data_IF_849739805383
#
_entry.id   IF_849739805383
#
_cell.length_a   1.000
_cell.length_b   1.000
_cell.length_c   1.000
_cell.angle_alpha   90.00
_cell.angle_beta   90.00
_cell.angle_gamma   90.00
#
_symmetry.space_group_name_H-M   'P 1'
#
loop_
_entity.id
_entity.type
_entity.pdbx_description
1 polymer ?
#
# COMPACT_ATOMS: atom_id res chain seq x y z
N UNK A 1 67.63 -14.44 64.09
CA UNK A 1 66.15 -15.71 64.76
C UNK A 1 65.22 -15.10 64.74
N UNK A 2 63.97 -15.22 63.71
CA UNK A 2 62.61 -14.79 63.50
C UNK A 2 62.70 -15.25 62.50
N UNK A 3 61.45 -16.03 62.14
CA UNK A 3 60.67 -16.42 60.99
C UNK A 3 59.80 -15.82 60.33
N UNK A 4 59.68 -15.23 59.41
CA UNK A 4 58.74 -14.65 58.85
C UNK A 4 57.73 -14.95 57.86
N UNK A 5 56.88 -15.37 58.45
CA UNK A 5 55.42 -15.96 57.87
C UNK A 5 55.05 -15.05 56.81
N UNK A 6 55.00 -15.83 55.04
CA UNK A 6 53.83 -14.95 54.29
C UNK A 6 53.05 -15.64 53.83
N UNK A 7 51.78 -15.08 54.46
CA UNK A 7 50.33 -15.73 54.13
C UNK A 7 49.86 -15.40 52.31
N UNK A 8 49.95 -16.25 51.56
CA UNK A 8 49.97 -16.60 50.69
C UNK A 8 48.04 -16.03 50.58
N UNK A 9 47.95 -15.06 49.75
CA UNK A 9 46.29 -14.57 49.76
C UNK A 9 46.20 -14.93 48.76
N UNK A 10 44.72 -16.30 48.59
CA UNK A 10 44.42 -16.82 47.22
C UNK A 10 42.98 -15.85 47.37
N UNK A 11 43.06 -15.02 46.11
CA UNK A 11 42.17 -14.56 45.74
C UNK A 11 40.83 -15.35 44.85
N UNK A 12 39.67 -15.94 45.30
CA UNK A 12 38.47 -17.00 44.51
C UNK A 12 38.43 -16.27 43.34
N UNK A 13 38.70 -16.70 41.58
CA UNK A 13 38.13 -16.37 40.34
C UNK A 13 36.82 -17.04 40.72
N UNK A 14 35.72 -16.66 41.21
CA UNK A 14 33.95 -16.21 40.67
C UNK A 14 33.55 -15.15 40.52
N UNK A 15 33.97 -14.23 39.52
CA UNK A 15 33.54 -13.11 38.98
C UNK A 15 33.66 -12.81 37.55
N UNK A 16 33.22 -13.77 36.76
CA UNK A 16 33.80 -13.53 35.07
C UNK A 16 32.84 -13.90 34.53
N UNK A 17 31.36 -14.20 34.93
CA UNK A 17 30.45 -15.47 34.06
C UNK A 17 28.73 -15.29 34.05
N UNK A 18 28.85 -13.44 34.28
CA UNK A 18 27.63 -13.04 34.67
C UNK A 18 26.88 -11.97 33.86
N UNK A 19 28.01 -11.93 32.44
CA UNK A 19 27.99 -10.21 31.78
C UNK A 19 27.52 -11.02 30.35
N UNK A 20 27.87 -12.31 29.84
CA UNK A 20 27.50 -13.18 28.85
C UNK A 20 26.20 -13.41 28.23
N UNK A 21 25.18 -12.83 29.41
CA UNK A 21 23.46 -13.11 28.99
C UNK A 21 22.48 -12.24 28.60
N UNK A 22 23.56 -10.94 28.52
CA UNK A 22 22.11 -10.09 28.48
C UNK A 22 21.93 -9.55 27.01
N UNK A 23 22.66 -9.81 25.86
CA UNK A 23 22.98 -9.45 24.61
C UNK A 23 21.71 -9.85 23.40
N UNK A 24 21.17 -10.99 23.95
CA UNK A 24 20.56 -12.08 22.81
C UNK A 24 19.04 -11.60 23.00
N UNK A 25 18.19 -10.77 23.53
CA UNK A 25 16.87 -10.59 23.98
C UNK A 25 16.55 -9.17 23.04
N UNK A 26 16.91 -9.02 22.01
CA UNK A 26 16.39 -7.93 21.14
C UNK A 26 16.47 -7.79 19.90
N UNK A 27 15.89 -9.17 19.25
CA UNK A 27 15.43 -8.80 17.42
C UNK A 27 14.66 -9.82 17.43
N UNK A 28 13.45 -9.50 18.30
CA UNK A 28 12.17 -9.90 17.83
C UNK A 28 11.15 -8.94 17.36
N UNK A 29 11.95 -8.05 16.05
CA UNK A 29 11.02 -7.15 15.55
C UNK A 29 9.51 -8.12 15.44
N UNK A 30 8.45 -7.37 15.81
CA UNK A 30 7.24 -7.85 15.43
C UNK A 30 6.59 -7.72 14.13
N UNK A 31 7.13 -9.10 13.23
CA UNK A 31 5.94 -8.29 12.46
C UNK A 31 5.09 -8.34 12.49
N UNK A 32 4.66 -7.20 12.06
CA UNK A 32 3.25 -6.69 11.89
C UNK A 32 1.81 -7.82 11.59
N UNK A 33 1.48 -8.11 11.85
CA UNK A 33 0.68 -8.76 11.72
C UNK A 33 -0.16 -8.82 9.92
N UNK A 34 0.75 -8.56 8.70
CA UNK A 34 0.07 -8.27 7.42
C UNK A 34 -1.38 -8.58 7.35
N UNK A 35 -2.33 -7.81 7.06
CA UNK A 35 -3.87 -8.31 6.52
C UNK A 35 -3.87 -9.50 5.78
N UNK A 36 -4.65 -10.81 6.07
CA UNK A 36 -4.26 -11.94 5.02
C UNK A 36 -5.50 -11.29 3.95
N UNK A 37 -4.75 -10.45 3.18
CA UNK A 37 -5.84 -10.01 1.92
C UNK A 37 -4.74 -10.79 0.69
N UNK A 38 -5.29 -11.69 0.41
CA UNK A 38 -4.96 -12.21 -0.83
C UNK A 38 -4.36 -11.57 -1.86
N UNK A 39 -3.48 -11.33 -2.88
CA UNK A 39 -3.30 -10.50 -3.60
C UNK A 39 -3.91 -10.52 -4.88
N UNK A 40 -5.19 -9.89 -5.43
CA UNK A 40 -5.81 -10.26 -6.82
C UNK A 40 -5.73 -9.07 -7.64
N UNK A 41 -4.79 -9.47 -9.05
CA UNK A 41 -4.51 -8.21 -9.74
C UNK A 41 -5.57 -8.03 -10.22
N UNK A 42 -6.27 -6.29 -10.48
CA UNK A 42 -6.68 -6.36 -11.81
C UNK A 42 -6.67 -6.85 -13.34
N UNK A 43 -7.58 -7.49 -13.91
CA UNK A 43 -6.96 -7.91 -15.41
C UNK A 43 -6.75 -6.38 -16.29
N UNK A 44 -6.38 -6.44 -17.45
CA UNK A 44 -5.85 -5.75 -18.19
C UNK A 44 -7.20 -4.82 -18.32
N UNK A 45 -7.79 -5.69 -19.37
CA UNK A 45 -9.26 -5.35 -19.84
C UNK A 45 -9.79 -4.08 -18.51
N UNK A 46 -10.00 -4.81 -17.58
CA UNK A 46 -10.73 -3.80 -15.91
C UNK A 46 -10.23 -2.28 -15.89
N UNK A 47 -8.65 -3.00 -15.92
CA UNK A 47 -7.57 -1.73 -15.46
C UNK A 47 -7.60 -0.26 -16.35
N UNK A 48 -7.89 -0.97 -18.03
CA UNK A 48 -8.43 0.07 -19.01
C UNK A 48 -9.34 0.86 -19.00
N UNK A 49 -10.82 0.00 -18.40
CA UNK A 49 -12.28 0.56 -18.70
C UNK A 49 -12.49 1.26 -17.14
N UNK A 50 -11.65 0.74 -16.26
CA UNK A 50 -11.69 1.76 -14.69
C UNK A 50 -10.90 3.39 -15.23
N UNK A 51 -9.98 2.89 -15.85
CA UNK A 51 -9.20 4.77 -16.18
C UNK A 51 -9.97 5.08 -17.10
N UNK A 52 -10.65 4.68 -18.02
CA UNK A 52 -11.60 5.30 -19.25
C UNK A 52 -13.05 5.64 -18.66
N UNK A 53 -13.35 5.32 -17.27
CA UNK A 53 -14.68 5.33 -16.74
C UNK A 53 -14.57 6.50 -15.68
N UNK A 54 -13.09 6.22 -15.26
CA UNK A 54 -13.06 7.68 -14.90
C UNK A 54 -12.52 9.09 -15.29
N UNK A 55 -12.24 8.80 -16.85
CA UNK A 55 -12.18 10.05 -17.15
C UNK A 55 -10.65 10.29 -17.68
N UNK A 56 -9.75 9.77 -17.08
CA UNK A 56 -8.14 9.98 -16.64
C UNK A 56 -7.77 10.61 -17.79
N UNK A 57 -7.00 11.74 -17.74
CA UNK A 57 -6.61 12.55 -18.49
C UNK A 57 -5.14 12.82 -17.86
N UNK A 58 -3.82 14.04 -18.63
CA UNK A 58 -2.48 14.43 -18.42
C UNK A 58 -2.38 15.20 -17.29
N UNK A 59 -3.67 15.42 -16.48
CA UNK A 59 -3.57 16.78 -15.54
C UNK A 59 -4.20 16.08 -14.08
N UNK A 60 -4.36 14.51 -14.33
CA UNK A 60 -4.90 13.62 -13.46
C UNK A 60 -3.60 13.47 -11.96
N UNK A 61 -3.71 13.25 -11.65
CA UNK A 61 -2.79 12.40 -10.08
C UNK A 61 -4.25 11.55 -9.67
N UNK A 62 -3.63 10.22 -10.12
CA UNK A 62 -4.25 8.45 -10.09
C UNK A 62 -3.58 8.14 -8.25
N UNK A 63 -4.77 8.19 -7.51
CA UNK A 63 -4.14 7.32 -6.10
C UNK A 63 -4.86 5.70 -6.03
N UNK A 64 -4.00 4.72 -6.51
CA UNK A 64 -4.06 3.72 -6.33
C UNK A 64 -3.90 2.79 -5.13
N UNK A 65 -4.97 2.63 -4.47
CA UNK A 65 -5.34 2.36 -2.58
C UNK A 65 -4.95 0.37 -2.90
N UNK A 66 -3.57 0.11 -2.49
CA UNK A 66 -3.55 -1.37 -2.54
C UNK A 66 -3.34 -1.57 -3.59
N UNK A 67 -2.15 -0.91 -4.67
CA UNK A 67 -2.23 -0.45 -5.63
C UNK A 67 -1.14 -1.97 -6.55
N UNK A 68 -0.63 -2.89 -5.62
CA UNK A 68 0.16 -4.43 -4.96
C UNK A 68 1.43 -3.98 -6.07
N UNK A 69 1.10 -4.72 -7.44
CA UNK A 69 2.38 -4.54 -8.51
C UNK A 69 2.54 -3.08 -9.26
N UNK A 70 1.01 -2.35 -9.20
CA UNK A 70 1.65 -0.91 -9.56
C UNK A 70 0.61 -0.86 -11.04
N UNK A 71 0.05 -1.91 -11.68
CA UNK A 71 -0.53 -1.78 -12.74
C UNK A 71 -1.63 -0.34 -13.40
N UNK A 72 -2.72 -0.30 -12.09
CA UNK A 72 -3.15 0.82 -12.87
C UNK A 72 -2.59 1.96 -13.03
N UNK A 73 -1.69 2.06 -11.98
CA UNK A 73 -0.68 3.97 -11.94
C UNK A 73 -0.29 4.01 -13.29
N UNK A 74 0.72 3.10 -13.58
CA UNK A 74 1.58 2.36 -14.52
C UNK A 74 0.55 3.04 -15.63
N UNK A 75 -0.52 2.39 -15.89
CA UNK A 75 -0.98 2.59 -16.94
C UNK A 75 -1.76 3.75 -17.20
N UNK A 76 -2.15 4.50 -16.32
CA UNK A 76 -2.73 6.01 -16.12
C UNK A 76 -1.36 6.74 -16.49
N UNK A 77 -0.14 6.89 -16.09
CA UNK A 77 0.95 7.44 -16.76
C UNK A 77 0.86 7.25 -17.82
N UNK A 78 1.23 5.63 -18.43
CA UNK A 78 1.65 5.05 -19.93
C UNK A 78 0.53 5.67 -21.00
N UNK A 79 -0.58 5.41 -20.98
CA UNK A 79 -1.62 5.79 -21.67
C UNK A 79 -2.24 7.27 -21.89
N UNK A 80 -2.41 8.06 -20.50
CA UNK A 80 -3.02 9.24 -20.59
C UNK A 80 -2.16 10.41 -19.97
N UNK A 81 -0.92 9.72 -19.94
CA UNK A 81 0.30 10.80 -19.01
C UNK A 81 0.14 11.32 -17.68
N UNK A 82 -0.78 10.64 -16.91
CA UNK A 82 -1.13 11.31 -15.44
C UNK A 82 -0.06 11.06 -14.75
N UNK A 83 0.23 11.42 -13.19
CA UNK A 83 0.76 11.44 -12.39
C UNK A 83 0.14 9.93 -11.60
N UNK A 84 0.97 9.12 -11.11
CA UNK A 84 0.27 8.31 -9.86
C UNK A 84 1.06 8.21 -8.87
N UNK A 85 0.22 7.78 -7.90
CA UNK A 85 0.63 7.25 -6.49
C UNK A 85 0.51 6.32 -6.07
N UNK A 86 1.37 5.08 -6.01
CA UNK A 86 0.94 3.22 -5.47
C UNK A 86 1.14 3.62 -3.87
N UNK A 87 0.20 3.10 -3.44
CA UNK A 87 -0.38 2.75 -1.72
C UNK A 87 -0.13 1.56 -1.68
N UNK A 88 0.67 0.52 -0.68
CA UNK A 88 -0.01 -0.39 -0.69
C UNK A 88 1.43 -1.23 1.25
N UNK A 89 0.66 -1.55 1.87
CA UNK A 89 1.54 -1.59 2.56
C UNK A 89 2.44 -2.50 3.16
N UNK A 90 2.33 -3.62 1.56
CA UNK A 90 3.59 -4.81 1.96
C UNK A 90 4.24 -4.31 0.88
N UNK A 91 5.50 -4.13 1.47
CA UNK A 91 7.11 -3.79 1.09
C UNK A 91 7.40 -4.54 -0.53
N UNK A 92 7.07 -5.95 -0.62
CA UNK A 92 7.62 -6.58 -1.59
C UNK A 92 6.61 -5.99 -3.26
N UNK A 93 5.27 -5.53 -2.72
CA UNK A 93 4.41 -5.20 -4.14
C UNK A 93 5.10 -3.89 -3.88
N UNK A 94 5.17 -2.78 -3.28
CA UNK A 94 5.80 -1.69 -3.55
C UNK A 94 7.47 -1.62 -4.55
N UNK A 95 8.06 -3.16 -3.89
CA UNK A 95 9.41 -2.96 -5.15
C UNK A 95 8.88 -3.33 -6.18
N UNK A 96 7.79 -4.24 -5.90
CA UNK A 96 7.70 -5.12 -7.30
C UNK A 96 7.13 -3.64 -8.66
N UNK A 97 5.99 -2.99 -8.22
CA UNK A 97 5.57 -1.74 -8.40
C UNK A 97 6.48 -1.08 -8.99
N UNK A 98 7.96 -0.55 -8.50
CA UNK A 98 8.82 0.27 -8.77
C UNK A 98 9.48 -0.78 -9.71
N UNK A 99 9.75 -1.94 -9.73
CA UNK A 99 10.66 -2.42 -10.83
C UNK A 99 9.82 -2.84 -12.14
N UNK A 100 8.18 -2.71 -11.96
CA UNK A 100 7.35 -2.64 -13.04
C UNK A 100 7.17 -1.31 -14.47
N UNK A 101 7.56 -0.27 -13.24
CA UNK A 101 7.59 0.81 -13.15
C UNK A 101 8.81 1.96 -14.27
N UNK A 102 9.78 1.08 -13.51
CA UNK A 102 11.02 1.25 -14.12
C UNK A 102 11.67 0.37 -15.46
N UNK A 103 10.70 -0.65 -15.46
CA UNK A 103 10.66 -1.19 -17.09
C UNK A 103 9.93 -0.63 -17.86
N UNK A 104 9.20 -0.16 -17.52
CA UNK A 104 8.44 0.70 -18.45
C UNK A 104 8.57 2.33 -18.60
N UNK A 105 9.79 2.84 -17.91
CA UNK A 105 10.14 3.79 -18.30
C UNK A 105 9.32 4.97 -17.51
N UNK A 106 8.53 5.00 -16.52
CA UNK A 106 7.90 5.93 -16.23
C UNK A 106 7.94 5.98 -14.30
N UNK A 107 9.29 5.58 -13.99
CA UNK A 107 9.06 5.78 -12.58
C UNK A 107 8.85 7.21 -11.81
N UNK A 108 9.54 8.27 -12.94
CA UNK A 108 9.50 9.43 -12.72
C UNK A 108 8.27 10.54 -12.57
N UNK A 109 7.59 9.99 -12.99
CA UNK A 109 5.64 9.67 -12.93
C UNK A 109 5.18 8.96 -12.33
N UNK A 110 5.51 8.26 -11.23
CA UNK A 110 4.77 7.51 -10.09
C UNK A 110 5.52 7.21 -8.63
N UNK A 111 4.72 8.07 -7.67
CA UNK A 111 4.81 8.32 -6.29
C UNK A 111 5.07 6.92 -5.64
N UNK A 112 5.89 6.14 -4.87
CA UNK A 112 5.33 4.74 -4.33
C UNK A 112 5.30 5.39 -2.60
N UNK A 113 4.31 4.58 -1.97
CA UNK A 113 4.44 5.06 -0.94
C UNK A 113 4.00 3.44 -0.23
N UNK A 114 4.97 3.04 1.28
CA UNK A 114 5.06 1.91 1.54
C UNK A 114 4.41 2.79 3.25
N UNK A 115 3.06 2.50 3.38
CA UNK A 115 1.94 2.69 4.37
C UNK A 115 0.31 1.99 4.27
N UNK A 116 0.11 2.14 5.31
CA UNK A 116 -1.59 1.99 5.51
C UNK A 116 -2.76 2.79 5.05
N UNK A 117 -3.40 2.19 3.68
CA UNK A 117 -3.81 3.11 2.78
C UNK A 117 -4.60 3.72 3.99
N UNK A 118 -5.42 3.39 5.08
CA UNK A 118 -6.06 4.23 6.16
C UNK A 118 -5.87 5.45 6.74
N UNK A 119 -4.94 5.79 6.42
CA UNK A 119 -3.73 6.92 6.60
C UNK A 119 -3.10 7.71 5.59
N UNK A 120 -3.06 7.16 4.47
CA UNK A 120 -2.84 7.85 3.26
C UNK A 120 -3.18 9.39 3.22
N UNK A 121 -2.48 10.50 2.87
CA UNK A 121 -3.29 11.31 2.82
C UNK A 121 -3.79 11.79 1.20
N UNK A 122 -5.23 11.83 1.06
CA UNK A 122 -5.85 11.94 0.05
C UNK A 122 -5.88 13.35 -0.79
N UNK A 123 -6.07 14.66 0.05
CA UNK A 123 -6.35 16.08 -0.90
C UNK A 123 -5.82 16.30 -1.71
N UNK A 124 -4.25 15.57 -2.38
CA UNK A 124 -3.87 16.14 -3.83
C UNK A 124 -4.56 15.06 -4.87
N UNK A 125 -5.45 13.98 -4.75
CA UNK A 125 -5.72 13.13 -5.93
C UNK A 125 -7.00 13.50 -6.35
N UNK A 126 -6.86 13.33 -7.47
CA UNK A 126 -7.85 13.92 -8.18
C UNK A 126 -8.91 12.55 -9.06
N UNK A 127 -8.43 11.74 -9.00
CA UNK A 127 -9.02 10.42 -9.10
C UNK A 127 -8.15 9.48 -7.91
N UNK A 128 -8.94 8.16 -7.12
CA UNK A 128 -8.61 7.12 -6.50
C UNK A 128 -9.67 5.86 -7.09
N UNK A 129 -8.14 4.85 -7.05
CA UNK A 129 -8.71 4.08 -7.63
C UNK A 129 -8.63 2.40 -6.75
N UNK A 130 -9.63 1.39 -6.72
CA UNK A 130 -10.15 0.49 -5.65
C UNK A 130 -10.16 -0.73 -6.17
N UNK A 131 -9.47 -2.14 -5.76
CA UNK A 131 -9.55 -3.01 -5.83
C UNK A 131 -9.59 -3.79 -4.48
N UNK A 132 -10.54 -3.63 -3.27
CA UNK A 132 -10.57 -3.73 -1.93
C UNK A 132 -11.67 -4.66 -1.91
N UNK A 133 -11.67 -5.37 -0.19
CA UNK A 133 -12.99 -6.20 -0.03
C UNK A 133 -13.54 -4.84 0.47
N UNK A 134 -15.32 -5.51 0.67
CA UNK A 134 -16.27 -5.03 0.71
C UNK A 134 -16.05 -3.93 2.22
N UNK A 135 -15.39 -4.52 2.83
CA UNK A 135 -15.06 -4.13 4.78
C UNK A 135 -14.65 -2.84 4.23
N UNK A 136 -13.18 -2.66 3.26
CA UNK A 136 -12.02 -2.05 3.60
C UNK A 136 -12.50 -0.51 2.72
N UNK A 137 -13.52 -0.62 1.83
CA UNK A 137 -14.22 0.10 1.22
C UNK A 137 -14.85 1.14 2.23
N UNK A 138 -16.28 0.15 3.01
CA UNK A 138 -17.05 0.88 3.95
C UNK A 138 -15.61 1.78 5.10
N UNK A 139 -14.75 0.95 5.09
CA UNK A 139 -13.96 1.76 6.30
C UNK A 139 -13.25 3.07 5.54
N UNK A 140 -13.00 3.27 4.04
CA UNK A 140 -12.24 4.24 3.24
C UNK A 140 -13.22 5.42 3.51
N UNK A 141 -14.36 5.27 2.94
CA UNK A 141 -15.86 5.70 2.74
C UNK A 141 -15.95 7.32 3.24
N UNK A 142 -15.68 6.98 4.43
CA UNK A 142 -16.00 8.77 5.54
C UNK A 142 -14.23 9.55 4.82
N UNK A 143 -13.30 9.00 5.03
CA UNK A 143 -12.24 9.50 4.41
C UNK A 143 -12.57 10.11 3.00
N UNK A 144 -12.90 9.40 2.03
CA UNK A 144 -12.87 9.67 0.48
C UNK A 144 -14.02 10.73 0.20
N UNK A 145 -15.03 11.05 1.45
CA UNK A 145 -16.02 11.93 1.50
C UNK A 145 -15.52 13.11 1.74
N UNK A 146 -14.74 12.77 3.06
CA UNK A 146 -14.11 14.40 3.61
C UNK A 146 -12.96 14.69 2.77
N UNK A 147 -11.82 13.90 2.51
CA UNK A 147 -10.45 14.86 2.42
C UNK A 147 -10.75 14.99 0.90
N UNK A 148 -11.17 14.56 -0.38
CA UNK A 148 -11.00 14.52 -1.83
C UNK A 148 -11.62 15.87 -1.98
N UNK A 149 -10.88 16.16 -3.08
CA UNK A 149 -11.78 18.00 -3.40
C UNK A 149 -12.88 17.76 -4.07
N UNK A 150 -13.57 18.25 -4.42
CA UNK A 150 -14.95 18.53 -4.98
C UNK A 150 -14.66 18.39 -6.90
N UNK A 151 -15.20 17.29 -7.40
CA UNK A 151 -15.11 17.04 -8.92
C UNK A 151 -13.66 15.66 -8.85
N UNK A 152 -13.50 15.37 -7.30
CA UNK A 152 -12.53 13.84 -7.74
C UNK A 152 -13.45 12.78 -7.83
N UNK A 153 -12.67 11.85 -8.73
CA UNK A 153 -13.64 10.56 -8.83
C UNK A 153 -12.64 8.95 -8.25
N UNK A 154 -13.57 8.67 -7.83
CA UNK A 154 -13.64 7.34 -7.16
C UNK A 154 -13.84 6.29 -8.21
N UNK A 155 -13.37 5.34 -8.23
CA UNK A 155 -13.82 4.36 -9.18
C UNK A 155 -13.28 2.54 -8.16
N UNK A 156 -14.36 1.87 -8.17
CA UNK A 156 -14.10 0.51 -7.13
C UNK A 156 -13.88 -0.54 -8.61
N UNK A 157 -13.38 -1.44 -8.24
CA UNK A 157 -13.28 -2.84 -9.29
C UNK A 157 -14.16 -3.47 -8.25
N UNK A 158 -15.38 -3.97 -8.66
CA UNK A 158 -15.98 -5.62 -7.91
C UNK A 158 -16.98 -4.86 -7.07
N UNK A 159 -16.62 -3.91 -5.72
CA UNK A 159 -17.28 -3.82 -4.64
C UNK A 159 -18.04 -2.20 -4.56
N UNK A 160 -19.27 -2.14 -4.36
CA UNK A 160 -19.45 -0.89 -3.81
C UNK A 160 -18.96 -0.24 -2.68
N UNK A 161 -19.72 0.57 -2.36
CA UNK A 161 -19.58 1.47 -1.32
C UNK A 161 -20.63 1.44 0.33
N UNK A 162 -21.94 0.34 0.27
CA UNK A 162 -23.00 0.31 0.71
C UNK A 162 -24.00 1.31 0.52
N UNK A 163 -24.31 2.36 1.17
CA UNK A 163 -25.66 3.19 0.77
C UNK A 163 -24.83 4.46 -0.09
N UNK A 164 -23.37 4.64 -0.29
CA UNK A 164 -23.66 5.63 -1.33
C UNK A 164 -23.51 5.21 -2.60
N UNK A 165 -24.23 5.54 -3.37
CA UNK A 165 -24.86 5.22 -4.76
C UNK A 165 -24.04 5.68 -5.55
N UNK A 166 -22.81 4.80 -6.35
CA UNK A 166 -22.55 5.58 -7.38
C UNK A 166 -22.93 6.18 -8.46
N UNK A 167 -22.50 7.27 -8.92
CA UNK A 167 -22.95 8.29 -10.28
C UNK A 167 -22.83 7.53 -11.24
N UNK A 168 -22.08 6.32 -11.63
CA UNK A 168 -22.24 5.72 -12.77
C UNK A 168 -21.71 4.06 -12.53
N UNK A 169 -22.27 3.25 -13.27
CA UNK A 169 -21.82 1.86 -13.10
C UNK A 169 -21.43 1.49 -15.05
N UNK A 170 -20.42 -0.32 -14.48
CA UNK A 170 -19.97 -0.38 -15.96
C UNK A 170 -19.76 -1.60 -15.30
N UNK A 171 -20.28 -2.86 -16.30
CA UNK A 171 -19.81 -4.33 -16.41
C UNK A 171 -18.65 -4.56 -17.88
N UNK A 172 -17.73 -5.04 -17.45
CA UNK A 172 -16.67 -5.28 -18.23
C UNK A 172 -16.27 -6.60 -18.26
N UNK A 173 -16.55 -7.42 -19.96
CA UNK A 173 -15.78 -8.64 -19.71
C UNK A 173 -14.22 -9.09 -19.66
N UNK A 174 -13.98 -9.70 -18.73
CA UNK A 174 -12.27 -10.19 -18.75
C UNK A 174 -11.58 -11.25 -19.40
N UNK A 175 -12.63 -11.69 -19.85
CA UNK A 175 -11.97 -12.88 -21.03
C UNK A 175 -13.14 -14.17 -20.06
N UNK A 176 -12.91 -14.15 -18.87
CA UNK A 176 -14.02 -15.11 -18.37
C UNK A 176 -15.03 -14.73 -17.14
N UNK A 177 -15.19 -14.13 -16.92
CA UNK A 177 -16.58 -13.55 -16.15
C UNK A 177 -16.65 -11.47 -16.40
N UNK A 178 -18.46 -11.17 -16.27
CA UNK A 178 -18.14 -10.05 -16.39
C UNK A 178 -17.97 -9.41 -14.64
N UNK A 179 -17.04 -8.32 -15.18
CA UNK A 179 -16.75 -7.34 -13.91
C UNK A 179 -17.41 -6.13 -13.46
N UNK A 180 -17.32 -6.27 -12.33
CA UNK A 180 -18.82 -4.83 -12.20
C UNK A 180 -17.59 -3.79 -11.73
N UNK A 181 -17.79 -2.13 -12.27
CA UNK A 181 -17.27 -1.40 -11.85
C UNK A 181 -17.81 -0.25 -11.45
N UNK A 182 -17.73 0.65 -10.46
CA UNK A 182 -18.46 1.41 -9.96
C UNK A 182 -17.57 3.00 -9.95
N UNK A 183 -18.59 4.42 -9.88
CA UNK A 183 -17.73 5.27 -10.51
C UNK A 183 -18.74 6.34 -9.39
N UNK A 184 -17.61 7.21 -8.36
CA UNK A 184 -18.40 8.62 -7.61
C UNK A 184 -17.74 9.62 -7.62
N UNK A 185 -18.15 10.78 -7.99
CA UNK A 185 -17.94 12.18 -8.07
C UNK A 185 -18.05 12.87 -6.72
N UNK A 186 -17.29 13.06 -6.08
CA UNK A 186 -17.08 14.05 -5.10
C UNK A 186 -18.02 15.41 -5.08
N UNK A 187 -19.09 15.95 -4.17
CA UNK A 187 -19.30 16.63 -5.13
C UNK A 187 -18.99 17.85 -3.56
#
# INVERSE_FOLDING_TARGET
>A
MRAGNRRHLVIPRTRTLILALCLAACSQAAQAPWPDVRYEPSPPEVVTAMLELAAVGPRDVVYDLGCGDGRIVIEAARRYGARGVCVDIDPERIAEARNNAAAAGLVERITFRQEDLLVTELGRASVVTLFLSPDMNLRLRPRLQLELASGARIVSHWHDMGDWRPDRTRAVWDGKRSRQLFLWVKR
#
